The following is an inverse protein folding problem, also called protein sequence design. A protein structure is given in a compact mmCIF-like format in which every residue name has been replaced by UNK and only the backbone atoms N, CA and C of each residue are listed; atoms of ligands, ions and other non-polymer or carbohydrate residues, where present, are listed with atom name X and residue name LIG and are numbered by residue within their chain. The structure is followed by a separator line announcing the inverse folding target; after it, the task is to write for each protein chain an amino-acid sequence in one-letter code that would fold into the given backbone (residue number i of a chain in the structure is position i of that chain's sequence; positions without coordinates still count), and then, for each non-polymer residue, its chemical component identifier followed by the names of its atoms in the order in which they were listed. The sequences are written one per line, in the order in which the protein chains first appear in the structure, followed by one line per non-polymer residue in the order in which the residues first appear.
data_IF_960974876060
#
_entry.id   IF_960974876060
#
_cell.length_a   1.000
_cell.length_b   1.000
_cell.length_c   1.000
_cell.angle_alpha   90.00
_cell.angle_beta   90.00
_cell.angle_gamma   90.00
#
_symmetry.space_group_name_H-M   'P 1'
#
loop_
_entity.id
_entity.type
_entity.pdbx_description
1 polymer ?
#
# COMPACT_ATOMS: atom_id res chain seq x y z
N UNK A 1 -16.30 -21.03 -1.91
CA UNK A 1 -14.97 -21.20 -1.95
C UNK A 1 -14.46 -20.07 -1.44
N UNK A 2 -14.35 -19.08 -2.33
CA UNK A 2 -13.76 -17.67 -2.92
C UNK A 2 -13.69 -16.61 -1.91
N UNK A 3 -15.19 -16.84 -1.12
CA UNK A 3 -15.75 -15.69 0.18
C UNK A 3 -15.15 -16.39 1.36
N UNK A 4 -14.66 -17.19 1.48
CA UNK A 4 -14.32 -18.54 2.48
C UNK A 4 -13.03 -18.01 2.53
N UNK A 5 -12.11 -18.27 1.38
CA UNK A 5 -10.83 -18.18 1.64
C UNK A 5 -10.40 -16.48 2.04
N UNK A 6 -11.35 -16.03 1.51
CA UNK A 6 -10.98 -14.39 1.70
C UNK A 6 -11.34 -13.36 2.73
N UNK A 7 -12.31 -14.37 3.68
CA UNK A 7 -12.66 -14.02 5.21
C UNK A 7 -11.31 -14.63 5.96
N UNK A 8 -11.14 -16.39 5.58
CA UNK A 8 -9.82 -16.08 6.20
C UNK A 8 -8.94 -15.47 5.92
N UNK A 9 -8.11 -15.01 5.07
CA UNK A 9 -7.49 -13.83 5.04
C UNK A 9 -7.32 -12.87 5.53
N UNK A 10 -8.14 -12.22 5.56
CA UNK A 10 -8.96 -10.90 6.48
C UNK A 10 -8.50 -11.24 8.11
N UNK A 11 -9.22 -12.13 8.32
CA UNK A 11 -9.12 -12.71 9.86
C UNK A 11 -7.65 -12.98 10.61
N UNK A 12 -7.14 -14.29 9.43
CA UNK A 12 -5.55 -14.10 9.64
C UNK A 12 -4.79 -12.83 9.39
N UNK A 13 -4.84 -11.96 8.18
CA UNK A 13 -3.90 -10.86 8.90
C UNK A 13 -3.88 -9.85 9.62
N UNK A 14 -5.50 -9.34 10.46
CA UNK A 14 -5.68 -8.85 11.39
C UNK A 14 -5.23 -9.58 12.76
N UNK A 15 -5.28 -10.91 12.78
CA UNK A 15 -4.81 -12.20 13.92
C UNK A 15 -3.57 -11.37 14.16
N UNK A 16 -2.55 -11.62 12.70
CA UNK A 16 -1.04 -11.36 12.67
C UNK A 16 -0.99 -9.70 13.07
N UNK A 17 -1.62 -8.99 12.25
CA UNK A 17 -1.23 -7.21 12.65
C UNK A 17 -1.29 -6.90 14.44
N UNK A 18 -2.68 -7.48 15.19
CA UNK A 18 -2.55 -7.32 16.00
C UNK A 18 -1.52 -8.13 16.96
N UNK A 19 -1.15 -9.38 16.44
CA UNK A 19 -0.34 -9.96 17.21
C UNK A 19 1.32 -9.73 16.99
N UNK A 20 1.57 -8.70 16.16
CA UNK A 20 2.97 -8.12 15.85
C UNK A 20 3.75 -7.71 16.87
N UNK A 21 3.21 -6.55 17.12
CA UNK A 21 3.86 -5.89 18.31
C UNK A 21 4.31 -6.32 19.61
N UNK A 22 3.49 -7.57 20.21
CA UNK A 22 4.11 -8.94 21.03
C UNK A 22 5.31 -9.82 20.18
N UNK A 23 5.54 -9.78 18.78
CA UNK A 23 6.34 -10.78 18.53
C UNK A 23 7.28 -9.65 18.30
N UNK A 24 7.41 -8.28 18.10
CA UNK A 24 8.59 -7.28 18.14
C UNK A 24 9.62 -7.32 19.12
N UNK A 25 8.95 -7.58 20.34
CA UNK A 25 9.62 -7.74 21.84
C UNK A 25 10.17 -8.94 22.07
N UNK A 26 10.19 -9.67 21.61
CA UNK A 26 10.91 -10.63 22.20
C UNK A 26 11.02 -11.84 21.04
N UNK A 27 10.88 -11.64 19.68
CA UNK A 27 11.52 -12.28 18.43
C UNK A 27 12.68 -12.18 18.03
N UNK A 28 13.78 -13.53 18.02
CA UNK A 28 14.78 -13.11 17.37
C UNK A 28 14.63 -12.50 15.51
N UNK A 29 15.71 -11.61 14.68
CA UNK A 29 15.94 -11.43 13.67
C UNK A 29 15.01 -12.33 12.08
N UNK A 30 15.33 -13.60 12.21
CA UNK A 30 14.67 -14.75 11.85
C UNK A 30 13.11 -14.68 12.24
N UNK A 31 12.72 -14.78 13.23
CA UNK A 31 11.51 -14.90 13.75
C UNK A 31 10.29 -13.55 12.81
N UNK A 32 10.97 -12.51 13.16
CA UNK A 32 10.16 -11.33 12.67
C UNK A 32 10.49 -11.41 11.14
N UNK A 33 11.09 -11.60 10.60
CA UNK A 33 11.60 -12.06 9.19
C UNK A 33 9.75 -12.72 8.54
N UNK A 34 10.30 -13.98 9.38
CA UNK A 34 9.23 -14.96 9.10
C UNK A 34 7.37 -14.75 8.91
N UNK A 35 7.64 -14.03 10.03
CA UNK A 35 6.53 -12.82 10.75
C UNK A 35 5.78 -12.03 9.51
N UNK A 36 7.02 -11.04 9.47
CA UNK A 36 6.81 -9.97 8.10
C UNK A 36 6.40 -10.81 7.16
N UNK A 37 6.82 -11.84 6.27
CA UNK A 37 6.41 -12.79 5.23
C UNK A 37 4.84 -13.06 4.86
N UNK A 38 5.15 -13.47 6.45
CA UNK A 38 3.28 -14.51 6.29
C UNK A 38 2.42 -13.09 6.37
N UNK A 39 3.11 -11.90 7.35
CA UNK A 39 1.49 -10.95 7.61
C UNK A 39 1.30 -10.25 6.08
N UNK A 40 2.79 -9.99 5.18
CA UNK A 40 2.33 -9.69 3.83
C UNK A 40 1.66 -10.62 3.27
N UNK A 41 1.59 -11.59 3.31
CA UNK A 41 1.33 -12.73 2.00
C UNK A 41 -0.07 -13.15 2.68
N UNK A 42 -0.67 -13.07 3.78
CA UNK A 42 -2.19 -13.04 3.72
C UNK A 42 -2.77 -11.31 3.34
N UNK A 43 -2.54 -10.13 3.34
CA UNK A 43 -2.63 -8.88 3.12
C UNK A 43 -2.82 -8.71 1.82
N UNK A 44 -1.49 -9.10 1.17
CA UNK A 44 -1.40 -9.43 -0.56
C UNK A 44 -2.83 -10.54 -1.12
N UNK A 45 -2.94 -11.74 -0.23
CA UNK A 45 -3.60 -12.29 -1.05
C UNK A 45 -5.13 -12.02 -0.37
N UNK A 46 -5.62 -11.21 0.54
CA UNK A 46 -6.62 -10.74 0.92
C UNK A 46 -6.91 -9.48 -0.22
N UNK A 47 -6.02 -8.98 -0.47
CA UNK A 47 -6.19 -7.55 -1.80
C UNK A 47 -6.27 -8.08 -2.76
N UNK A 48 -5.79 -8.98 -3.56
CA UNK A 48 -5.53 -9.76 -4.83
C UNK A 48 -7.10 -10.09 -4.67
N UNK A 49 -7.60 -11.08 -3.93
CA UNK A 49 -9.24 -11.69 -4.01
C UNK A 49 -10.40 -10.89 -3.66
N UNK A 50 -9.98 -9.69 -3.43
CA UNK A 50 -10.56 -8.77 -3.28
C UNK A 50 -10.92 -7.90 -4.60
N UNK A 51 -10.04 -7.43 -5.39
CA UNK A 51 -9.76 -6.83 -6.53
C UNK A 51 -10.29 -7.92 -7.65
N UNK A 52 -10.48 -8.93 -7.18
CA UNK A 52 -11.24 -10.14 -8.39
C UNK A 52 -12.25 -10.67 -8.57
N UNK A 53 -12.45 -10.41 -7.17
CA UNK A 53 -14.00 -10.02 -6.11
C UNK A 53 -14.86 -8.90 -6.79
N UNK A 54 -14.21 -7.45 -6.50
CA UNK A 54 -14.95 -6.14 -6.73
C UNK A 54 -15.44 -5.80 -8.45
N UNK A 55 -14.06 -6.41 -9.31
CA UNK A 55 -13.87 -5.91 -9.88
C UNK A 55 -14.04 -6.83 -11.10
N UNK A 56 -14.13 -6.87 -12.56
CA UNK A 56 -13.77 -8.12 -13.54
C UNK A 56 -12.91 -8.63 -13.83
N UNK A 57 -12.50 -10.12 -13.60
CA UNK A 57 -11.13 -10.79 -13.11
C UNK A 57 -9.91 -10.07 -14.02
N UNK A 58 -10.18 -9.89 -15.11
CA UNK A 58 -9.66 -9.36 -16.01
C UNK A 58 -8.83 -8.35 -15.27
N UNK A 59 -9.67 -6.89 -15.20
CA UNK A 59 -9.23 -5.80 -14.39
C UNK A 59 -8.21 -6.32 -13.31
N UNK A 60 -8.73 -6.63 -12.29
CA UNK A 60 -8.69 -7.23 -10.89
C UNK A 60 -6.81 -7.77 -11.17
N UNK A 61 -6.54 -8.74 -12.25
CA UNK A 61 -5.42 -9.38 -12.58
C UNK A 61 -4.41 -8.39 -12.88
N UNK A 62 -5.29 -7.64 -13.86
CA UNK A 62 -4.17 -6.07 -14.36
C UNK A 62 -3.77 -5.53 -13.37
N UNK A 63 -4.40 -4.66 -12.61
CA UNK A 63 -3.98 -3.52 -11.59
C UNK A 63 -2.92 -4.54 -10.86
N UNK A 64 -3.16 -5.87 -10.68
CA UNK A 64 -2.21 -6.54 -9.33
C UNK A 64 -0.99 -6.68 -10.28
N UNK A 65 -0.67 -7.32 -11.59
CA UNK A 65 0.31 -7.42 -12.71
C UNK A 65 1.03 -6.45 -12.96
N UNK A 66 0.41 -4.97 -12.67
CA UNK A 66 1.04 -4.04 -13.23
C UNK A 66 1.85 -3.28 -12.06
N UNK A 67 1.51 -3.42 -11.02
CA UNK A 67 1.83 -3.22 -9.89
C UNK A 67 3.19 -3.63 -9.52
N UNK A 68 2.87 -5.30 -9.65
CA UNK A 68 4.33 -5.99 -9.46
C UNK A 68 4.82 -6.22 -10.95
N UNK A 69 4.80 -5.52 -11.73
CA UNK A 69 5.72 -5.63 -13.09
C UNK A 69 6.57 -4.20 -13.06
N UNK A 70 5.37 -2.92 -12.62
CA UNK A 70 6.70 -2.01 -12.42
C UNK A 70 7.73 -2.07 -11.26
N UNK A 71 7.06 -2.53 -10.08
CA UNK A 71 7.86 -2.45 -8.71
C UNK A 71 8.98 -3.61 -9.11
N UNK A 72 8.66 -4.75 -9.65
CA UNK A 72 9.69 -5.85 -9.20
C UNK A 72 10.61 -5.21 -10.67
N UNK A 73 10.78 -4.86 -11.46
CA UNK A 73 11.35 -4.36 -12.40
C UNK A 73 12.55 -3.10 -11.85
N UNK A 74 11.96 -2.20 -11.62
CA UNK A 74 12.67 -1.12 -11.00
C UNK A 74 13.78 -1.74 -9.93
N UNK A 75 12.85 -2.45 -8.90
CA UNK A 75 13.44 -3.15 -7.89
C UNK A 75 14.97 -4.06 -8.47
N UNK A 76 14.49 -4.69 -9.16
CA UNK A 76 15.61 -5.80 -9.87
C UNK A 76 16.41 -4.63 -10.47
N UNK A 77 16.13 -3.99 -11.31
CA UNK A 77 17.17 -3.36 -12.07
C UNK A 77 17.99 -2.27 -11.55
N UNK A 78 17.58 -1.92 -9.45
CA UNK A 78 18.54 -1.41 -8.79
C UNK A 78 19.54 -2.35 -8.18
N UNK A 79 18.91 -3.69 -7.70
CA UNK A 79 19.81 -4.41 -7.38
C UNK A 79 21.51 -4.84 -8.04
N UNK A 80 20.90 -5.00 -9.72
CA UNK A 80 21.86 -5.11 -10.73
C UNK A 80 23.12 -4.23 -11.09
N UNK A 81 22.62 -3.10 -11.16
CA UNK A 81 23.26 -1.61 -11.50
C UNK A 81 23.43 -0.62 -9.97
N UNK A 82 25.18 -1.00 -10.19
CA UNK A 82 25.75 -0.55 -8.82
C UNK A 82 26.38 0.83 -8.89
N UNK A 83 25.86 1.29 -9.99
CA UNK A 83 26.20 2.53 -10.78
C UNK A 83 25.43 3.34 -11.71
N UNK A 84 23.64 2.89 -11.82
CA UNK A 84 22.58 3.53 -12.43
C UNK A 84 21.71 3.40 -11.19
N UNK A 85 21.72 3.21 -10.08
CA UNK A 85 20.62 3.40 -9.05
C UNK A 85 19.83 4.85 -9.28
N UNK A 86 18.54 4.55 -9.63
CA UNK A 86 17.70 5.57 -9.13
C UNK A 86 17.73 5.50 -7.68
N UNK A 87 18.60 4.77 -6.90
CA UNK A 87 18.56 4.36 -5.46
C UNK A 87 20.43 4.79 -4.86
N UNK A 88 20.94 5.78 -5.40
CA UNK A 88 22.74 5.75 -4.98
C UNK A 88 22.84 4.95 -4.15
N UNK A 89 23.56 3.85 -3.59
CA UNK A 89 24.01 2.88 -3.08
C UNK A 89 24.35 1.59 -3.17
N UNK A 90 25.55 1.15 -2.78
CA UNK A 90 26.34 0.17 -2.93
C UNK A 90 25.50 -1.11 -2.23
N UNK A 91 25.02 -2.21 -3.07
CA UNK A 91 24.58 -3.27 -2.48
C UNK A 91 25.45 -3.96 -1.62
N UNK A 92 25.55 -4.26 -0.13
CA UNK A 92 26.02 -4.71 0.61
C UNK A 92 25.72 -6.18 0.56
N UNK A 93 27.00 -7.27 0.51
CA UNK A 93 26.61 -8.74 -0.13
C UNK A 93 25.64 -9.14 0.55
N UNK A 94 24.48 -9.22 -0.17
CA UNK A 94 23.31 -10.01 0.07
C UNK A 94 23.50 -11.50 -0.24
N UNK A 95 23.13 -12.24 0.49
CA UNK A 95 22.97 -13.96 0.18
C UNK A 95 22.02 -13.81 -0.66
N UNK A 96 22.09 -15.05 -1.54
CA UNK A 96 21.78 -14.78 -2.89
C UNK A 96 19.83 -14.94 -2.76
N UNK A 97 19.61 -15.49 -1.46
CA UNK A 97 18.29 -16.17 -0.87
C UNK A 97 18.00 -14.95 -0.86
N UNK A 98 18.44 -13.80 -0.51
CA UNK A 98 17.44 -12.47 -0.41
C UNK A 98 17.25 -11.66 -1.14
N UNK A 99 18.14 -12.24 -2.26
CA UNK A 99 18.00 -11.08 -3.26
C UNK A 99 16.98 -11.25 -4.59
N UNK A 100 16.35 -12.35 -3.85
CA UNK A 100 14.80 -12.67 -4.82
C UNK A 100 13.48 -12.57 -3.80
N UNK A 101 13.83 -12.59 -2.64
CA UNK A 101 12.51 -12.13 -1.79
C UNK A 101 12.36 -11.11 -1.32
N UNK A 102 13.54 -9.77 -1.05
CA UNK A 102 13.38 -8.67 -0.98
C UNK A 102 12.49 -8.04 -2.11
N UNK A 103 12.52 -7.96 -3.44
CA UNK A 103 12.05 -7.40 -4.54
C UNK A 103 10.33 -7.91 -4.52
N UNK A 104 10.04 -9.34 -4.44
CA UNK A 104 8.68 -9.82 -4.17
C UNK A 104 7.72 -9.41 -2.88
N UNK A 105 8.80 -9.18 -1.79
CA UNK A 105 8.20 -8.60 -0.98
C UNK A 105 7.80 -6.80 -0.66
N UNK A 106 8.26 -6.25 -1.02
CA UNK A 106 8.43 -4.97 -2.45
C UNK A 106 7.16 -5.10 -2.99
N UNK A 107 6.96 -5.92 -4.29
CA UNK A 107 5.84 -5.85 -4.55
C UNK A 107 4.82 -6.41 -3.74
N UNK A 108 4.80 -6.84 -2.80
CA UNK A 108 3.22 -7.06 -2.30
C UNK A 108 3.00 -6.29 -1.38
N UNK A 109 3.70 -5.28 -0.46
CA UNK A 109 3.46 -3.68 -0.29
C UNK A 109 3.28 -2.73 -1.04
N UNK A 110 3.66 -2.85 -2.12
CA UNK A 110 2.98 -1.94 -2.85
C UNK A 110 1.90 -2.10 -3.39
N UNK A 111 1.35 -3.42 -3.63
CA UNK A 111 0.09 -3.83 -4.57
C UNK A 111 -0.85 -3.55 -3.16
N UNK A 112 -0.31 -3.92 -1.65
CA UNK A 112 -1.74 -3.18 -0.73
C UNK A 112 -1.75 -1.99 -0.75
N UNK A 113 -0.73 -1.24 -0.86
CA UNK A 113 -0.55 0.25 -0.57
C UNK A 113 -1.45 0.69 -2.46
N UNK A 114 -0.71 0.76 -3.46
CA UNK A 114 -1.66 1.08 -4.61
C UNK A 114 -3.15 0.58 -4.64
N UNK A 115 -3.49 -0.42 -3.98
CA UNK A 115 -4.89 -1.00 -4.77
C UNK A 115 -5.83 -0.48 -3.52
N UNK A 116 -5.16 -0.39 -2.34
CA UNK A 116 -5.97 -0.13 -0.94
C UNK A 116 -6.34 1.38 -1.21
N UNK A 117 -5.45 2.23 -1.40
CA UNK A 117 -5.43 3.70 -2.22
C UNK A 117 -6.21 3.87 -3.38
N UNK A 118 -6.56 3.20 -3.94
CA UNK A 118 -7.09 3.39 -5.44
C UNK A 118 -8.23 3.12 -5.46
N UNK A 119 -9.07 1.97 -4.73
CA UNK A 119 -10.43 1.23 -4.36
C UNK A 119 -11.39 2.84 -3.21
N UNK A 120 -10.04 3.04 -2.22
CA UNK A 120 -10.69 4.22 -0.80
C UNK A 120 -10.84 5.77 -1.68
N UNK A 121 -10.21 5.83 -2.70
CA UNK A 121 -9.90 7.18 -3.39
C UNK A 121 -10.86 7.51 -4.18
N UNK A 122 -11.38 5.79 -4.91
CA UNK A 122 -12.89 5.72 -6.28
C UNK A 122 -13.90 6.10 -5.34
N UNK A 123 -13.87 5.83 -4.15
CA UNK A 123 -15.35 5.70 -2.88
C UNK A 123 -15.09 7.36 -2.89
N UNK A 124 -14.05 7.73 -2.36
CA UNK A 124 -14.10 9.17 -1.73
C UNK A 124 -14.25 10.44 -3.04
N UNK A 125 -14.10 9.97 -3.86
CA UNK A 125 -14.29 11.23 -4.93
C UNK A 125 -15.46 10.65 -5.94
N UNK A 126 -16.21 9.89 -5.37
CA UNK A 126 -17.94 9.34 -6.29
C UNK A 126 -18.54 10.51 -6.35
N UNK A 127 -18.89 11.95 -4.96
CA UNK A 127 -19.83 12.85 -4.92
C UNK A 127 -19.69 13.52 -5.70
N UNK A 128 -18.34 13.77 -6.90
CA UNK A 128 -17.43 14.49 -7.53
C UNK A 128 -18.82 14.52 -8.94
N UNK A 129 -19.35 15.07 -9.43
CA UNK A 129 -20.07 15.64 -10.58
C UNK A 129 -19.28 15.31 -11.49
N UNK A 130 -18.23 16.29 -11.85
CA UNK A 130 -17.60 16.48 -13.11
C UNK A 130 -16.42 15.42 -13.66
N UNK A 131 -16.40 14.46 -14.36
CA UNK A 131 -15.41 13.65 -14.42
C UNK A 131 -14.08 13.79 -14.26
N UNK A 132 -13.61 14.51 -15.29
CA UNK A 132 -12.14 15.63 -14.86
C UNK A 132 -12.11 15.67 -13.72
N UNK A 133 -12.75 16.35 -13.31
CA UNK A 133 -12.41 16.78 -11.94
C UNK A 133 -12.71 15.83 -10.57
N UNK A 134 -13.37 14.73 -10.85
CA UNK A 134 -13.39 13.78 -10.20
C UNK A 134 -11.92 12.46 -10.23
N UNK A 135 -11.23 12.36 -11.43
CA UNK A 135 -10.36 11.81 -11.84
C UNK A 135 -9.22 12.77 -11.60
N UNK A 136 -8.75 13.64 -11.73
CA UNK A 136 -7.99 14.37 -11.24
C UNK A 136 -8.07 14.14 -9.20
N UNK A 137 -8.94 14.29 -8.73
CA UNK A 137 -9.22 14.49 -7.21
C UNK A 137 -9.00 13.16 -6.92
N UNK A 138 -8.96 12.11 -7.87
CA UNK A 138 -8.47 11.04 -7.63
C UNK A 138 -7.71 10.21 -7.68
N UNK A 139 -6.43 10.69 -8.77
CA UNK A 139 -5.39 10.21 -9.04
C UNK A 139 -4.21 11.23 -7.95
N UNK A 140 -4.52 12.66 -7.67
CA UNK A 140 -4.00 12.98 -6.57
C UNK A 140 -3.97 12.53 -5.17
N UNK A 141 -5.20 12.26 -5.02
CA UNK A 141 -5.34 11.76 -3.47
C UNK A 141 -5.02 10.09 -3.61
N UNK A 142 -5.42 9.30 -4.56
CA UNK A 142 -4.60 7.98 -4.45
C UNK A 142 -3.46 8.24 -4.44
N UNK A 143 -2.52 9.25 -5.16
CA UNK A 143 -1.22 8.87 -4.94
C UNK A 143 -0.38 9.64 -3.62
N UNK A 144 -1.31 10.27 -3.37
CA UNK A 144 -0.68 11.07 -1.74
C UNK A 144 -1.00 10.39 -0.47
N UNK A 145 -1.99 9.63 -0.59
CA UNK A 145 -2.41 8.53 0.47
C UNK A 145 -1.23 7.40 0.11
N UNK A 146 -0.85 6.76 -0.96
CA UNK A 146 0.25 5.90 -0.91
C UNK A 146 1.31 6.35 -0.65
N UNK A 147 1.92 7.75 -1.08
CA UNK A 147 3.16 8.47 -0.68
C UNK A 147 3.41 8.36 0.72
N UNK A 148 2.54 8.95 0.99
CA UNK A 148 2.36 8.87 3.01
C UNK A 148 2.94 7.72 3.52
N UNK A 149 2.73 6.08 2.88
CA UNK A 149 2.67 5.23 3.52
C UNK A 149 4.37 4.74 3.16
N UNK A 150 4.59 5.30 1.82
CA UNK A 150 5.92 5.24 1.17
C UNK A 150 7.06 5.75 2.27
N UNK A 151 6.48 7.57 2.62
CA UNK A 151 7.21 8.03 3.44
C UNK A 151 7.83 7.33 4.79
N UNK A 152 7.14 6.13 5.07
CA UNK A 152 7.69 5.16 6.72
C UNK A 152 8.14 4.29 5.77
N UNK A 153 8.20 3.52 4.92
CA UNK A 153 8.30 1.77 4.36
C UNK A 153 9.67 2.23 3.56
N UNK A 154 10.23 3.26 3.19
CA UNK A 154 11.43 3.23 2.00
C UNK A 154 12.73 3.17 3.15
N UNK A 155 12.60 4.27 4.17
CA UNK A 155 13.97 4.05 4.74
C UNK A 155 13.86 2.36 4.84
N UNK A 156 12.78 1.97 5.97
CA UNK A 156 12.62 0.67 6.60
C UNK A 156 13.34 -0.52 5.16
N UNK A 157 13.06 -0.21 4.14
CA UNK A 157 13.39 -0.99 2.56
C UNK A 157 15.18 -0.89 2.79
N UNK A 158 15.15 0.47 2.31
CA UNK A 158 16.89 0.36 2.34
C UNK A 158 17.44 0.03 3.57
N UNK A 159 16.89 0.30 4.64
CA UNK A 159 17.79 -0.97 5.62
C UNK A 159 17.85 -2.21 5.84
N UNK A 160 16.59 -2.38 5.47
CA UNK A 160 16.84 -4.04 4.84
C UNK A 160 17.21 -4.53 3.81
N UNK A 161 17.30 -4.04 2.77
CA UNK A 161 18.12 -4.10 1.84
C UNK A 161 19.85 -4.18 2.08
N UNK A 162 20.09 -3.32 3.52
CA UNK A 162 21.59 -2.94 3.17
C UNK A 162 21.75 -4.41 4.82
N UNK A 163 20.94 -4.98 5.34
CA UNK A 163 21.25 -6.31 5.68
C UNK A 163 21.69 -6.13 7.31
N UNK A 164 22.82 -5.09 7.34
CA UNK A 164 23.22 -4.82 8.35
C UNK A 164 22.53 -4.49 9.41
N UNK A 165 21.51 -3.80 9.37
CA UNK A 165 19.94 -2.99 10.05
C UNK A 165 19.60 -4.22 10.85
N UNK A 166 19.44 -5.45 9.67
CA UNK A 166 18.37 -6.70 10.56
C UNK A 166 19.75 -7.57 11.28
N UNK A 167 20.85 -7.72 11.18
CA UNK A 167 21.93 -8.47 12.23
C UNK A 167 21.98 -7.44 13.59
N UNK A 168 21.50 -5.92 13.74
CA UNK A 168 21.51 -5.30 15.22
C UNK A 168 22.57 -4.14 14.75
N UNK A 169 22.72 -3.81 13.33
CA UNK A 169 23.08 -2.48 13.38
C UNK A 169 22.06 -1.08 13.38
N UNK A 170 22.95 -0.55 13.88
CA UNK A 170 22.18 0.92 13.28
C UNK A 170 20.98 1.70 12.44
N UNK A 171 19.71 1.75 12.68
CA UNK A 171 19.30 2.26 11.72
C UNK A 171 19.44 3.33 11.27
N UNK A 172 19.69 3.93 9.93
CA UNK A 172 20.05 4.95 8.92
C UNK A 172 18.77 5.46 8.46
N UNK A 173 18.42 6.59 8.99
CA UNK A 173 17.19 7.24 8.66
C UNK A 173 17.48 8.23 7.15
N UNK A 174 18.54 8.75 7.49
CA UNK A 174 19.33 9.61 6.41
C UNK A 174 19.41 8.91 4.86
N UNK A 175 19.10 7.85 4.75
CA UNK A 175 19.49 6.73 3.62
C UNK A 175 18.54 7.31 2.06
N UNK A 176 17.50 7.81 2.36
CA UNK A 176 16.76 7.74 1.15
C UNK A 176 16.95 9.90 0.65
N UNK A 177 17.56 9.70 -0.46
CA UNK A 177 17.63 10.99 -0.92
C UNK A 177 16.31 11.84 -1.68
N UNK A 178 16.01 12.89 -1.35
CA UNK A 178 14.99 13.50 -1.79
C UNK A 178 14.32 13.14 -3.52
N UNK A 179 15.43 13.11 -4.04
CA UNK A 179 15.49 12.26 -5.46
C UNK A 179 14.81 10.92 -5.49
N UNK A 180 14.89 10.57 -4.90
CA UNK A 180 14.37 9.24 -4.43
C UNK A 180 12.90 9.38 -4.18
N UNK A 181 12.53 9.66 -3.22
CA UNK A 181 11.08 10.22 -3.20
C UNK A 181 10.09 10.80 -3.79
N UNK A 182 11.07 11.58 -4.66
CA UNK A 182 10.23 12.58 -6.08
C UNK A 182 9.95 11.15 -7.42
N UNK A 183 11.14 10.43 -7.59
CA UNK A 183 11.12 9.40 -8.62
C UNK A 183 9.76 8.20 -7.65
N UNK A 184 9.66 8.36 -7.01
CA UNK A 184 8.55 7.30 -6.62
C UNK A 184 6.96 7.82 -6.35
N UNK A 185 7.29 8.97 -6.11
CA UNK A 185 5.86 10.10 -6.37
C UNK A 185 5.63 9.85 -7.65
N UNK A 186 6.48 10.23 -8.74
CA UNK A 186 6.07 9.90 -10.00
C UNK A 186 5.57 8.89 -10.58
N UNK A 187 5.98 7.62 -10.08
CA UNK A 187 5.99 6.23 -10.29
C UNK A 187 4.75 5.79 -10.00
N UNK A 188 4.07 6.42 -8.72
CA UNK A 188 3.17 6.21 -7.81
C UNK A 188 1.59 6.98 -8.69
N UNK A 189 1.90 7.95 -9.06
CA UNK A 189 1.31 9.06 -9.88
C UNK A 189 0.59 8.39 -11.15
N UNK A 190 2.08 7.93 -11.85
CA UNK A 190 1.53 7.40 -13.26
C UNK A 190 0.68 6.21 -13.33
N UNK A 191 0.98 5.27 -12.08
CA UNK A 191 0.43 3.89 -11.53
C UNK A 191 -1.00 4.11 -11.65
N UNK A 192 -1.58 5.01 -10.20
CA UNK A 192 -2.45 5.60 -10.52
C UNK A 192 -3.61 6.34 -11.37
N UNK A 193 -2.93 6.67 -12.45
CA UNK A 193 -3.62 7.75 -14.07
C UNK A 193 -3.59 6.45 -14.73
N UNK A 194 -2.36 5.10 -14.59
CA UNK A 194 -2.72 3.98 -15.44
C UNK A 194 -4.40 3.47 -15.05
N UNK A 195 -4.44 3.37 -13.47
CA UNK A 195 -5.23 2.19 -13.16
C UNK A 195 -6.43 3.21 -13.63
N UNK A 196 -6.75 4.24 -13.27
CA UNK A 196 -7.53 5.54 -14.25
C UNK A 196 -8.57 5.27 -15.22
N UNK A 197 -7.37 5.14 -16.14
CA UNK A 197 -7.34 5.08 -17.80
C UNK A 197 -8.17 3.35 -17.85
N UNK A 198 -7.92 2.19 -17.22
CA UNK A 198 -8.62 1.61 -17.41
C UNK A 198 -9.80 1.32 -16.73
N UNK A 199 -9.71 1.70 -16.01
CA UNK A 199 -11.21 1.44 -14.66
C UNK A 199 -12.25 2.18 -15.58
N UNK A 200 -11.87 2.86 -16.03
CA UNK A 200 -13.14 3.99 -17.00
C UNK A 200 -13.21 3.57 -18.13
N UNK A 201 -11.92 2.97 -19.21
CA UNK A 201 -12.17 1.85 -20.31
C UNK A 201 -12.97 0.56 -19.74
N UNK A 202 -12.97 -0.18 -18.74
CA UNK A 202 -13.72 -0.71 -18.77
C UNK A 202 -15.21 -0.57 -17.93
N UNK A 203 -15.59 0.45 -17.67
CA UNK A 203 -17.09 0.89 -17.29
C UNK A 203 -16.87 0.89 -16.36
N UNK A 204 -16.23 0.35 -15.09
CA UNK A 204 -16.23 0.06 -13.68
C UNK A 204 -15.86 1.38 -12.63
N UNK A 205 -15.61 2.16 -13.76
CA UNK A 205 -15.47 3.98 -12.62
C UNK A 205 -16.67 4.22 -11.95
N UNK A 206 -17.95 4.08 -12.43
CA UNK A 206 -19.31 4.39 -11.62
C UNK A 206 -19.87 3.07 -10.81
N UNK A 207 -18.98 1.98 -10.74
CA UNK A 207 -19.46 0.99 -9.81
C UNK A 207 -19.36 1.29 -8.27
N UNK A 208 -20.08 0.87 -7.31
CA UNK A 208 -20.18 1.43 -6.27
C UNK A 208 -19.84 -0.15 -5.64
N UNK A 209 -18.85 -0.03 -4.05
CA UNK A 209 -18.55 -0.88 -3.83
C UNK A 209 -19.76 -1.50 -3.09
N UNK A 210 -19.55 -2.35 -2.76
CA UNK A 210 -20.31 -3.19 -1.34
C UNK A 210 -19.94 -2.99 0.05
N UNK A 211 -21.02 -2.48 0.85
CA UNK A 211 -20.94 -2.32 1.89
C UNK A 211 -19.72 -2.96 3.26
N UNK A 212 -20.26 -3.52 3.14
CA UNK A 212 -19.24 -4.67 4.23
C UNK A 212 -17.99 -4.84 3.72
N UNK A 213 -17.64 -4.96 2.11
CA UNK A 213 -16.69 -5.09 1.57
C UNK A 213 -16.03 -3.56 1.41
N UNK A 214 -16.79 -2.60 1.34
CA UNK A 214 -15.58 -1.49 1.85
C UNK A 214 -15.11 -1.27 3.45
N UNK A 215 -15.74 -1.46 4.81
CA UNK A 215 -15.69 -1.86 5.75
C UNK A 215 -14.07 -2.32 6.03
N UNK A 216 -14.17 -3.62 5.22
CA UNK A 216 -13.47 -5.06 6.06
C UNK A 216 -11.57 -4.38 4.89
N UNK A 217 -12.15 -3.33 4.21
CA UNK A 217 -10.84 -2.66 3.26
C UNK A 217 -10.22 -1.48 4.08
N UNK A 218 -10.82 -1.21 4.96
CA UNK A 218 -10.63 -0.06 5.72
C UNK A 218 -9.81 -0.66 6.96
N UNK A 219 -10.19 -1.55 7.26
CA UNK A 219 -10.38 -2.30 8.62
C UNK A 219 -8.33 -2.87 8.36
N UNK A 220 -8.07 -3.59 6.98
CA UNK A 220 -6.89 -4.05 6.25
C UNK A 220 -5.82 -2.54 6.09
N UNK A 221 -6.62 -1.60 5.23
CA UNK A 221 -5.95 -0.35 5.83
C UNK A 221 -5.32 0.36 6.63
N UNK A 222 -6.18 0.64 8.05
CA UNK A 222 -5.68 0.89 9.06
C UNK A 222 -4.83 -0.24 9.45
N UNK A 223 -5.12 -1.39 10.04
CA UNK A 223 -4.10 -1.94 10.64
C UNK A 223 -2.92 -2.19 9.55
N UNK A 224 -2.51 -2.46 8.24
CA UNK A 224 -1.34 -1.94 7.75
C UNK A 224 -0.74 -0.35 7.84
N UNK A 225 -1.48 0.72 7.73
CA UNK A 225 -1.23 1.81 8.22
C UNK A 225 -0.50 1.82 9.85
N UNK A 226 -1.17 1.30 10.65
CA UNK A 226 -0.68 1.24 12.22
C UNK A 226 0.60 0.27 12.32
N UNK A 227 1.12 -0.61 11.45
CA UNK A 227 1.84 -1.33 11.84
C UNK A 227 3.08 -1.19 10.90
N UNK A 228 2.71 -0.36 9.77
CA UNK A 228 3.76 1.09 9.14
C UNK A 228 4.18 1.76 10.17
N UNK A 229 3.34 2.76 10.58
CA UNK A 229 3.52 3.88 11.83
C UNK A 229 4.44 3.23 12.98
N UNK A 230 4.04 1.83 13.24
CA UNK A 230 4.58 1.44 14.44
C UNK A 230 6.22 1.29 14.40
N UNK A 231 6.52 0.97 12.84
CA UNK A 231 7.98 0.59 12.42
C UNK A 231 7.89 1.50 11.79
N UNK A 232 8.13 2.94 11.74
CA UNK A 232 8.65 3.80 11.66
C UNK A 232 8.54 4.76 12.98
N UNK A 233 8.19 4.67 14.06
CA UNK A 233 8.22 4.65 15.56
C UNK A 233 9.26 4.28 16.19
N UNK A 234 8.93 2.97 15.78
CA UNK A 234 10.46 2.00 16.34
C UNK A 234 12.07 2.53 15.54
N UNK A 235 11.90 2.60 14.40
CA UNK A 235 12.96 3.14 13.77
C UNK A 235 13.42 4.84 13.74
N UNK A 236 12.88 5.16 14.66
CA UNK A 236 13.07 6.67 15.38
C UNK A 236 13.08 7.84 14.39
N UNK A 237 11.78 7.37 13.18
CA UNK A 237 11.45 8.57 12.39
C UNK A 237 10.32 9.48 12.28
N UNK A 238 10.57 9.85 13.76
CA UNK A 238 9.36 10.87 14.16
C UNK A 238 8.68 11.78 13.25
N UNK A 239 9.72 12.55 12.73
CA UNK A 239 9.03 13.08 11.06
C UNK A 239 7.99 12.82 10.22
N UNK A 240 8.76 11.68 10.00
CA UNK A 240 7.99 10.50 8.54
C UNK A 240 6.47 10.61 9.03
N UNK A 241 6.66 10.11 10.68
CA UNK A 241 5.47 9.66 11.64
C UNK A 241 4.41 10.85 11.89
N UNK A 242 5.04 11.87 12.10
CA UNK A 242 4.37 12.43 12.22
C UNK A 242 3.56 13.50 11.10
N UNK A 243 3.94 13.63 9.77
CA UNK A 243 3.71 13.10 8.56
C UNK A 243 2.60 12.53 8.53
N UNK A 244 3.22 11.24 8.22
CA UNK A 244 1.95 9.96 7.61
C UNK A 244 0.87 10.73 8.66
N UNK A 245 0.70 10.49 10.25
CA UNK A 245 -0.32 10.77 11.06
C UNK A 245 -1.53 11.94 10.42
N UNK A 246 -0.74 12.99 10.00
CA UNK A 246 -0.98 14.45 9.80
C UNK A 246 -2.06 14.16 8.73
N UNK A 247 -1.39 13.56 7.47
CA UNK A 247 -2.16 13.27 6.12
C UNK A 247 -3.03 12.08 6.59
N UNK A 248 -2.84 10.50 7.16
CA UNK A 248 -3.76 9.64 7.53
C UNK A 248 -4.87 10.09 8.26
N UNK A 249 -4.62 11.60 8.94
CA UNK A 249 -5.68 12.01 9.43
C UNK A 249 -6.99 12.74 8.54
N UNK A 250 -6.11 13.48 7.92
CA UNK A 250 -7.05 14.42 7.11
C UNK A 250 -7.71 13.17 5.90
N UNK A 251 -7.28 12.47 6.10
CA UNK A 251 -7.62 11.19 4.83
C UNK A 251 -8.63 11.01 5.23
N UNK A 252 -8.99 10.53 6.71
CA UNK A 252 -9.83 9.29 6.80
C UNK A 252 -10.97 10.66 7.48
N UNK A 253 -10.67 11.98 7.69
CA UNK A 253 -11.95 12.76 7.91
C UNK A 253 -12.54 12.97 6.53
N UNK A 254 -11.59 13.19 5.44
CA UNK A 254 -12.17 13.66 4.28
C UNK A 254 -13.35 12.19 3.76
N UNK A 255 -12.65 11.08 3.86
CA UNK A 255 -13.53 9.89 3.40
C UNK A 255 -14.68 9.85 4.62
N UNK A 256 -15.20 10.12 5.69
CA UNK A 256 -16.13 10.21 6.13
C UNK A 256 -17.42 11.37 5.86
N UNK A 257 -16.41 12.29 5.74
CA UNK A 257 -17.80 13.46 5.07
C UNK A 257 -17.84 13.22 3.73
N UNK A 258 -17.50 12.22 2.86
CA UNK A 258 -17.44 11.90 1.65
C UNK A 258 -18.52 10.60 1.61
N UNK A 259 -18.55 9.69 2.71
CA UNK A 259 -19.51 8.64 3.14
C UNK A 259 -20.90 9.38 3.58
N UNK A 260 -20.29 10.41 4.21
CA UNK A 260 -22.19 10.76 4.91
C UNK A 260 -22.72 11.68 3.67
N UNK A 261 -22.51 12.39 2.82
CA UNK A 261 -22.81 13.00 1.46
C UNK A 261 -23.46 11.53 0.75
N UNK A 262 -22.66 10.72 0.46
CA UNK A 262 -23.25 9.84 -0.33
C UNK A 262 -24.92 9.34 0.21
N UNK A 263 -24.84 8.98 1.51
CA UNK A 263 -25.83 8.50 2.62
C UNK A 263 -27.49 9.59 2.19
N UNK A 264 -26.62 10.89 2.19
CA UNK A 264 -27.55 12.03 2.05
C UNK A 264 -28.39 11.86 0.78
N UNK A 265 -27.23 11.42 -0.11
CA UNK A 265 -27.90 11.34 -1.46
C UNK A 265 -28.97 10.35 -2.06
N UNK A 266 -28.70 8.93 -1.42
CA UNK A 266 -29.31 8.20 -1.35
C UNK A 266 -30.97 8.44 -0.56
N UNK A 267 -30.45 8.30 0.59
CA UNK A 267 -32.22 9.18 0.81
C UNK A 267 -32.76 10.46 0.14
N UNK A 268 -32.19 11.04 -0.22
CA UNK A 268 -32.99 11.97 -1.32
C UNK A 268 -33.80 11.40 -2.16
N UNK A 269 -32.87 10.44 -3.03
CA UNK A 269 -33.65 9.41 -3.91
C UNK A 269 -34.53 8.20 -3.75
N UNK A 270 -34.61 7.60 -2.63
CA UNK A 270 -35.81 7.46 -2.03
C UNK A 270 -37.17 8.23 -1.38
N UNK A 271 -36.53 9.39 -1.45
CA UNK A 271 -37.87 10.39 -1.02
C UNK A 271 -38.61 11.02 -2.25
N UNK A 272 -37.99 10.81 -3.56
CA UNK A 272 -38.42 11.38 -4.76
C UNK A 272 -39.65 10.31 -5.73
#
# INVERSE_FOLDING_TARGET
MKELVRTFLFFGFILCGISGPLIFIQADVRNLLIFFIVLLSLGFGYIVLYLISEYPVWVGWMIVCVVIGVTFSIEWISMFTDNTSFLTQKTIQMNAFFHQLVPLGIAFIWVMMIAMSHILWKQITRSIRHWLSRGVCYVLGASLASLSLELLLAPIILNIKRYDWLQGGDFIYEAVSYTVYFTWAMVILLVHTFILIFVVLSDNWHRQLELNSRHQLMVVDFVFSLYALGLGLFAKMYMASFIFITFNGLFTIVYYMSKKKQEDEWIRKQRK
#
